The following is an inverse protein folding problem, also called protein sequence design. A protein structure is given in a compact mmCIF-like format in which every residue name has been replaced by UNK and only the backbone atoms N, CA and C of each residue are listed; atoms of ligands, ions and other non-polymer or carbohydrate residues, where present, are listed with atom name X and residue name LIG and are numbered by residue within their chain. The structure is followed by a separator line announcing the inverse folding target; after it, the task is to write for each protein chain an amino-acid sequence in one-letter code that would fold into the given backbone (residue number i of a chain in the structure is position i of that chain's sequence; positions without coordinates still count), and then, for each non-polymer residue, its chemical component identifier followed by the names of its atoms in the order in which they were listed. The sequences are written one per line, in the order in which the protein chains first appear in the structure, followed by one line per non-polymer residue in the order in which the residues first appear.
data_IF_514769298543
#
_entry.id   IF_514769298543
#
_cell.length_a   1.000
_cell.length_b   1.000
_cell.length_c   1.000
_cell.angle_alpha   90.00
_cell.angle_beta   90.00
_cell.angle_gamma   90.00
#
_symmetry.space_group_name_H-M   'P 1'
#
loop_
_entity.id
_entity.type
_entity.pdbx_description
1 polymer ?
#
# COMPACT_ATOMS: atom_id res chain seq x y z
N UNK A 1 51.28 -13.55 27.21
CA UNK A 1 49.88 -13.92 27.38
C UNK A 1 49.24 -13.01 26.17
N UNK A 2 48.66 -14.21 25.48
CA UNK A 2 47.51 -13.44 24.28
C UNK A 2 46.10 -13.19 25.18
N UNK A 3 46.33 -11.85 25.12
CA UNK A 3 44.85 -11.35 25.42
C UNK A 3 43.58 -11.42 23.82
N UNK A 4 42.77 -12.72 24.40
CA UNK A 4 41.71 -12.91 23.57
C UNK A 4 41.08 -11.63 23.31
N UNK A 5 40.95 -11.33 21.93
CA UNK A 5 40.09 -10.44 21.55
C UNK A 5 38.26 -10.85 21.77
N UNK A 6 38.02 -9.57 22.56
CA UNK A 6 36.54 -9.86 23.29
C UNK A 6 35.96 -10.00 22.16
N UNK A 7 34.98 -10.99 22.27
CA UNK A 7 34.30 -11.47 20.91
C UNK A 7 32.94 -10.48 20.99
N UNK A 8 32.76 -9.85 20.23
CA UNK A 8 31.28 -8.56 20.12
C UNK A 8 29.97 -9.86 20.03
N UNK A 9 29.39 -8.83 20.91
CA UNK A 9 28.08 -9.69 21.16
C UNK A 9 27.09 -9.56 19.73
N UNK A 10 25.85 -10.07 19.17
CA UNK A 10 25.50 -10.51 18.06
C UNK A 10 24.63 -8.92 18.08
N UNK A 11 24.10 -8.40 19.65
CA UNK A 11 23.27 -7.56 19.77
C UNK A 11 24.29 -5.81 19.33
N UNK A 12 25.74 -5.73 19.53
CA UNK A 12 26.88 -4.93 19.26
C UNK A 12 27.08 -5.01 17.70
N UNK A 13 26.44 -5.88 16.80
CA UNK A 13 26.95 -5.95 15.96
C UNK A 13 25.64 -5.19 14.67
N UNK A 14 24.37 -5.81 15.28
CA UNK A 14 23.10 -5.58 14.81
C UNK A 14 23.02 -3.86 14.91
N UNK A 15 23.70 -3.10 16.19
CA UNK A 15 23.21 -2.00 16.18
C UNK A 15 24.90 -0.89 15.78
N UNK A 16 25.40 -1.92 15.52
CA UNK A 16 26.38 -1.05 14.49
C UNK A 16 26.13 0.42 14.26
N UNK A 17 26.78 1.40 14.63
CA UNK A 17 26.18 2.62 13.61
C UNK A 17 26.82 2.74 12.23
N UNK A 18 27.32 1.83 11.67
CA UNK A 18 27.68 1.52 10.22
C UNK A 18 26.66 0.88 9.54
N UNK A 19 25.59 0.07 10.45
CA UNK A 19 24.61 -0.41 9.76
C UNK A 19 23.39 -0.01 9.51
N UNK A 20 22.98 0.86 10.44
CA UNK A 20 22.06 1.61 10.39
C UNK A 20 21.42 2.12 8.71
N UNK A 21 22.57 2.93 8.04
CA UNK A 21 22.34 3.18 6.54
C UNK A 21 21.36 2.05 5.45
N UNK A 22 22.06 0.75 5.96
CA UNK A 22 21.78 -0.32 5.68
C UNK A 22 20.93 -0.61 5.26
N UNK A 23 19.83 -0.70 6.85
CA UNK A 23 18.85 -1.25 7.42
C UNK A 23 17.91 0.00 6.78
N UNK A 24 18.21 1.46 6.83
CA UNK A 24 16.71 2.64 5.91
C UNK A 24 17.17 2.45 5.07
N UNK A 25 18.11 1.83 3.83
CA UNK A 25 17.50 2.00 2.18
C UNK A 25 17.14 0.70 2.17
N UNK A 26 17.39 -0.83 2.79
CA UNK A 26 16.60 -2.03 2.91
C UNK A 26 14.84 -1.86 2.94
N UNK A 27 14.82 -1.26 4.15
CA UNK A 27 13.64 -0.88 4.82
C UNK A 27 12.57 -0.03 4.04
N UNK A 28 13.78 1.04 3.88
CA UNK A 28 13.12 1.74 2.46
C UNK A 28 12.32 1.57 1.20
N UNK A 29 13.08 0.37 0.51
CA UNK A 29 13.43 -0.43 -0.76
C UNK A 29 12.11 -1.55 -0.43
N UNK A 30 12.14 -2.39 0.51
CA UNK A 30 10.94 -3.19 0.64
C UNK A 30 9.88 -2.60 1.25
N UNK A 31 9.47 -1.44 1.63
CA UNK A 31 8.61 -0.96 2.14
C UNK A 31 7.91 0.08 0.81
N UNK A 32 8.91 0.61 0.51
CA UNK A 32 8.03 1.15 -0.93
C UNK A 32 7.82 0.62 -2.30
N UNK A 33 8.65 -1.49 -2.15
CA UNK A 33 7.90 -1.60 -3.14
C UNK A 33 6.91 -2.34 -2.87
N UNK A 34 6.68 -3.06 -1.39
CA UNK A 34 5.20 -3.26 -1.06
C UNK A 34 4.50 -2.27 -0.84
N UNK A 35 4.39 -1.05 -0.80
CA UNK A 35 3.34 -0.22 -1.06
C UNK A 35 2.83 -0.15 -2.61
N UNK A 36 4.24 -0.04 -3.41
CA UNK A 36 3.63 0.31 -4.54
C UNK A 36 2.81 -1.13 -5.33
N UNK A 37 3.47 -2.14 -5.46
CA UNK A 37 2.50 -3.26 -5.22
C UNK A 37 1.29 -3.19 -4.97
N UNK A 38 1.07 -2.65 -3.56
CA UNK A 38 -0.43 -2.81 -3.33
C UNK A 38 -1.41 -1.58 -3.87
N UNK A 39 -0.79 -0.26 -3.86
CA UNK A 39 -1.27 0.23 -5.06
C UNK A 39 -1.51 0.25 -6.67
N UNK A 40 -0.61 -0.74 -6.87
CA UNK A 40 -0.86 -1.69 -8.50
C UNK A 40 -1.95 -2.47 -8.26
N UNK A 41 -2.00 -3.25 -7.29
CA UNK A 41 -3.55 -3.80 -7.01
C UNK A 41 -4.67 -3.80 -7.04
N UNK A 42 -4.50 -1.94 -6.42
CA UNK A 42 -6.12 -1.09 -6.67
C UNK A 42 -6.35 -0.74 -7.75
N UNK A 43 -5.61 -0.64 -9.29
CA UNK A 43 -5.98 0.09 -9.97
C UNK A 43 -7.29 -0.77 -10.11
N UNK A 44 -8.04 0.47 -11.18
CA UNK A 44 -9.56 0.11 -11.76
C UNK A 44 -9.57 -1.03 -13.13
N UNK A 45 -8.48 -1.40 -13.45
CA UNK A 45 -8.25 -2.40 -14.73
C UNK A 45 -8.15 -3.86 -13.93
N UNK A 46 -7.88 -3.73 -12.44
CA UNK A 46 -7.87 -5.23 -12.23
C UNK A 46 -9.22 -5.24 -11.05
N UNK A 47 -9.47 -6.69 -10.96
CA UNK A 47 -10.71 -7.37 -11.01
C UNK A 47 -10.54 -8.32 -10.08
N UNK A 48 -10.87 -8.07 -8.64
CA UNK A 48 -11.07 -9.02 -7.45
C UNK A 48 -11.96 -9.26 -7.29
N UNK A 49 -13.19 -8.51 -7.86
CA UNK A 49 -14.83 -9.71 -7.73
C UNK A 49 -15.14 -9.40 -8.76
N UNK A 50 -15.22 -10.40 -9.30
CA UNK A 50 -16.14 -10.79 -10.88
C UNK A 50 -17.28 -11.19 -10.50
N UNK A 51 -17.88 -11.57 -9.89
CA UNK A 51 -18.90 -12.20 -9.43
C UNK A 51 -19.82 -11.12 -9.00
N UNK A 52 -20.11 -10.07 -8.16
CA UNK A 52 -20.41 -9.01 -7.51
C UNK A 52 -20.65 -8.17 -8.27
N UNK A 53 -19.71 -7.43 -9.05
CA UNK A 53 -19.60 -6.70 -9.99
C UNK A 53 -19.10 -6.58 -11.33
N UNK A 54 -20.16 -7.27 -12.51
CA UNK A 54 -19.66 -7.86 -13.96
C UNK A 54 -19.37 -6.59 -14.71
N UNK A 55 -19.04 -5.34 -14.33
CA UNK A 55 -18.85 -4.00 -14.77
C UNK A 55 -18.16 -2.80 -14.43
N UNK A 56 -16.82 -3.74 -13.84
CA UNK A 56 -16.15 -2.24 -12.86
C UNK A 56 -15.54 -1.86 -13.38
N UNK A 57 -15.05 -1.28 -14.72
CA UNK A 57 -15.33 -0.16 -15.70
C UNK A 57 -15.94 0.79 -15.78
N UNK A 58 -17.34 0.26 -15.30
CA UNK A 58 -18.36 1.73 -14.75
C UNK A 58 -17.94 2.57 -14.07
N UNK A 59 -17.00 2.33 -12.53
CA UNK A 59 -16.78 2.69 -11.42
C UNK A 59 -16.14 4.24 -11.98
N UNK A 60 -14.99 4.63 -13.12
CA UNK A 60 -14.04 5.42 -13.32
C UNK A 60 -14.99 6.81 -14.37
N UNK A 61 -15.54 7.52 -13.92
CA UNK A 61 -16.27 8.50 -13.91
C UNK A 61 -15.33 9.59 -14.64
N UNK A 62 -15.88 10.24 -16.47
CA UNK A 62 -15.11 11.25 -17.10
C UNK A 62 -14.64 12.19 -15.77
N UNK A 63 -13.17 13.08 -15.78
CA UNK A 63 -12.67 14.04 -15.02
C UNK A 63 -12.07 13.38 -14.06
N UNK A 64 -11.60 12.04 -13.48
CA UNK A 64 -11.33 11.43 -12.47
C UNK A 64 -9.99 11.30 -12.71
N UNK A 65 -9.08 11.33 -11.77
CA UNK A 65 -7.76 11.26 -11.90
C UNK A 65 -7.38 9.40 -11.43
N UNK A 66 -7.16 8.49 -12.28
CA UNK A 66 -6.97 7.38 -12.69
C UNK A 66 -5.38 6.72 -11.35
N UNK A 67 -4.77 7.80 -12.35
CA UNK A 67 -3.17 7.48 -12.14
C UNK A 67 -2.72 7.94 -11.28
N UNK A 68 -1.12 8.12 -10.49
CA UNK A 68 -0.68 8.22 -9.71
C UNK A 68 -0.25 9.52 -9.59
N UNK A 69 -0.08 10.15 -10.89
CA UNK A 69 -0.03 11.64 -10.94
C UNK A 69 -0.52 11.94 -12.23
N UNK A 70 -0.35 13.27 -12.53
CA UNK A 70 -0.66 13.80 -13.72
C UNK A 70 0.34 15.17 -13.58
N UNK A 71 1.48 15.46 -14.48
CA UNK A 71 1.84 16.79 -14.45
C UNK A 71 0.83 17.82 -15.27
N UNK A 72 -0.17 17.67 -15.98
CA UNK A 72 -0.67 18.92 -16.66
C UNK A 72 -1.60 18.68 -16.42
N UNK A 73 -2.33 17.74 -16.43
CA UNK A 73 -3.90 17.78 -16.27
C UNK A 73 -4.61 17.75 -14.95
N UNK A 74 -5.98 18.93 -14.68
CA UNK A 74 -6.37 18.95 -13.36
C UNK A 74 -7.60 17.83 -13.29
N UNK A 75 -7.78 17.06 -12.60
CA UNK A 75 -9.11 16.79 -12.28
C UNK A 75 -10.11 16.91 -10.91
N UNK A 76 -10.63 16.73 -10.73
CA UNK A 76 -11.71 17.53 -9.65
C UNK A 76 -11.83 16.45 -8.56
N UNK A 77 -11.79 15.09 -8.65
CA UNK A 77 -11.70 14.33 -8.16
C UNK A 77 -10.57 13.20 -8.05
N UNK A 78 -9.60 11.75 -7.41
CA UNK A 78 -9.37 10.99 -7.45
C UNK A 78 -9.98 9.69 -7.47
N UNK A 79 -10.00 8.74 -8.13
CA UNK A 79 -10.24 7.78 -8.61
C UNK A 79 -9.76 6.94 -7.18
N UNK A 80 -10.86 6.14 -5.95
CA UNK A 80 -10.56 5.27 -4.95
C UNK A 80 -11.56 4.15 -5.24
N UNK A 81 -10.99 2.87 -4.83
CA UNK A 81 -11.80 1.55 -5.10
C UNK A 81 -12.63 1.70 -3.66
N UNK A 82 -13.60 0.61 -3.64
CA UNK A 82 -14.87 0.45 -2.87
C UNK A 82 -14.47 -0.43 -1.83
N UNK A 83 -12.73 -1.03 -1.52
CA UNK A 83 -12.17 -1.70 -0.62
C UNK A 83 -11.25 -0.52 0.17
N UNK A 84 -11.67 0.40 0.05
CA UNK A 84 -11.04 1.43 0.89
C UNK A 84 -11.61 1.15 2.37
N UNK A 85 -10.84 1.75 3.41
CA UNK A 85 -11.72 1.48 4.49
C UNK A 85 -12.99 2.25 4.90
N UNK A 86 -12.77 3.23 4.22
CA UNK A 86 -13.98 4.24 4.43
C UNK A 86 -15.31 3.92 3.68
N UNK A 87 -15.00 2.95 2.82
CA UNK A 87 -16.17 2.31 1.73
C UNK A 87 -16.24 0.68 2.55
N UNK A 88 -15.53 0.19 3.62
CA UNK A 88 -15.97 -1.02 3.97
C UNK A 88 -17.01 -0.30 5.07
N UNK A 89 -16.96 0.66 5.76
CA UNK A 89 -17.72 1.22 6.76
C UNK A 89 -19.40 1.19 6.59
N UNK A 90 -19.39 1.90 5.16
CA UNK A 90 -20.27 2.20 4.39
C UNK A 90 -20.98 0.47 3.84
N UNK A 91 -20.87 -0.44 3.60
CA UNK A 91 -20.95 -1.81 3.14
C UNK A 91 -21.66 -2.30 4.36
N UNK A 92 -20.68 -2.15 5.69
CA UNK A 92 -21.27 -2.79 6.57
C UNK A 92 -22.83 -2.18 7.30
N UNK A 93 -22.74 -1.20 7.09
CA UNK A 93 -24.06 -0.81 7.72
C UNK A 93 -25.27 -0.60 6.58
N UNK A 94 -24.80 -0.80 4.84
CA UNK A 94 -26.21 -1.58 4.13
C UNK A 94 -26.31 -2.83 4.53
N UNK A 95 -25.45 -3.24 4.71
CA UNK A 95 -25.48 -5.37 5.83
C UNK A 95 -26.56 -5.26 6.74
N UNK A 96 -26.40 -4.62 7.50
CA UNK A 96 -27.06 -4.56 8.95
C UNK A 96 -28.49 -4.09 8.89
N UNK A 97 -28.58 -2.84 7.51
CA UNK A 97 -29.46 -2.49 7.91
C UNK A 97 -31.23 -3.58 6.77
N UNK A 98 -29.98 -4.58 5.83
CA UNK A 98 -30.69 -5.84 5.36
C UNK A 98 -31.01 -6.78 6.13
N UNK A 99 -30.50 -7.08 7.36
CA UNK A 99 -30.63 -7.62 8.24
C UNK A 99 -32.17 -7.27 9.39
N UNK A 100 -32.24 -6.36 9.62
CA UNK A 100 -33.15 -5.95 10.41
C UNK A 100 -34.80 -6.02 9.43
#
# INVERSE_FOLDING_TARGET
MVLGAARKTLFQTWFAVEAIPIYAVVVGAVGGAGWYCTRLATRPDIIWDRRNNPTPWMSVEQGMQTKLHSVNQKFDKTWKRSLSPNSLSSRMEESLILSS
#
